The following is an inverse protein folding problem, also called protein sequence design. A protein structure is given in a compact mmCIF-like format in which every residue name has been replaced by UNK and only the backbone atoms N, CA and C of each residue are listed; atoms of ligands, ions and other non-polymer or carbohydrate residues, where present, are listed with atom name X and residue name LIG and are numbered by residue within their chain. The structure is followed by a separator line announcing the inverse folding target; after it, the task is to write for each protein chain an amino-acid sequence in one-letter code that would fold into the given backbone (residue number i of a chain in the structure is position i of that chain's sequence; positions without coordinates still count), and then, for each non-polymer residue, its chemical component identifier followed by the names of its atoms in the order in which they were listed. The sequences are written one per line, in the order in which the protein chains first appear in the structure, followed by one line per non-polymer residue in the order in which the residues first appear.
data_IF_798940363356
#
_entry.id   IF_798940363356
#
_cell.length_a   1.000
_cell.length_b   1.000
_cell.length_c   1.000
_cell.angle_alpha   90.00
_cell.angle_beta   90.00
_cell.angle_gamma   90.00
#
_symmetry.space_group_name_H-M   'P 1'
#
loop_
_entity.id
_entity.type
_entity.pdbx_description
1 polymer ?
#
# COMPACT_ATOMS: atom_id res chain seq x y z
N UNK A 1 47.31 -118.92 -52.69
CA UNK A 1 47.18 -120.32 -51.67
C UNK A 1 45.91 -120.06 -51.28
N UNK A 2 45.32 -121.43 -51.08
CA UNK A 2 43.76 -121.94 -50.20
C UNK A 2 42.79 -120.58 -49.97
N UNK A 3 41.57 -120.83 -50.63
CA UNK A 3 40.27 -122.30 -50.18
C UNK A 3 38.98 -121.56 -50.96
N UNK A 4 38.83 -122.10 -51.75
CA UNK A 4 37.46 -123.32 -52.15
C UNK A 4 37.14 -123.45 -50.43
N UNK A 5 35.66 -123.15 -51.05
CA UNK A 5 34.54 -124.11 -50.97
C UNK A 5 33.21 -123.96 -50.05
N UNK A 6 31.79 -124.40 -51.20
CA UNK A 6 30.63 -124.81 -50.80
C UNK A 6 30.11 -124.49 -49.29
N UNK A 7 28.38 -123.83 -49.64
CA UNK A 7 27.24 -124.45 -49.18
C UNK A 7 26.42 -123.72 -49.67
N UNK A 8 25.00 -124.24 -50.76
CA UNK A 8 24.31 -125.42 -50.66
C UNK A 8 23.11 -124.81 -49.44
N UNK A 9 21.89 -124.26 -50.71
CA UNK A 9 20.62 -125.09 -50.33
C UNK A 9 19.28 -124.23 -49.49
N UNK A 10 18.06 -123.83 -49.37
CA UNK A 10 17.21 -124.42 -50.39
C UNK A 10 15.94 -123.42 -49.74
N UNK A 11 15.01 -122.78 -50.59
CA UNK A 11 13.34 -122.90 -50.60
C UNK A 11 12.96 -121.92 -49.41
N UNK A 12 12.03 -120.71 -49.41
CA UNK A 12 10.47 -120.48 -49.59
C UNK A 12 10.15 -119.34 -49.07
N UNK A 13 9.11 -119.09 -50.30
CA UNK A 13 8.39 -117.98 -50.43
C UNK A 13 7.62 -117.03 -48.58
N UNK A 14 7.06 -116.08 -48.82
CA UNK A 14 6.37 -115.30 -48.95
C UNK A 14 6.40 -113.59 -48.62
N UNK A 15 5.26 -112.98 -48.84
CA UNK A 15 5.16 -111.19 -49.11
C UNK A 15 5.63 -110.55 -47.72
N UNK A 16 5.61 -109.01 -48.25
CA UNK A 16 5.28 -108.08 -47.89
C UNK A 16 5.93 -106.85 -48.06
N UNK A 17 5.53 -105.47 -47.60
CA UNK A 17 5.79 -103.91 -47.95
C UNK A 17 6.92 -103.70 -47.05
N UNK A 18 7.68 -102.64 -47.57
CA UNK A 18 8.01 -101.22 -46.99
C UNK A 18 8.81 -100.78 -47.26
N UNK A 19 8.90 -99.77 -47.24
CA UNK A 19 9.14 -98.09 -47.89
C UNK A 19 9.91 -97.45 -46.56
N UNK A 20 11.04 -96.59 -46.77
CA UNK A 20 11.18 -95.64 -47.43
C UNK A 20 12.82 -95.30 -47.63
N UNK A 21 12.85 -94.34 -48.77
CA UNK A 21 14.20 -93.05 -48.99
C UNK A 21 14.16 -92.47 -49.67
N UNK A 22 13.77 -90.99 -49.82
CA UNK A 22 14.95 -90.00 -49.11
C UNK A 22 15.52 -88.89 -49.78
N UNK A 23 14.78 -87.72 -50.34
CA UNK A 23 14.56 -86.59 -51.14
C UNK A 23 16.31 -86.33 -51.07
N UNK A 24 16.14 -85.77 -52.73
CA UNK A 24 16.97 -84.67 -53.44
C UNK A 24 16.12 -84.25 -54.21
N UNK A 25 15.32 -82.87 -53.98
CA UNK A 25 15.28 -82.12 -55.25
C UNK A 25 16.13 -81.39 -55.73
N UNK A 26 15.69 -81.09 -57.30
CA UNK A 26 16.74 -80.17 -58.17
C UNK A 26 15.74 -79.32 -58.47
N UNK A 27 15.14 -78.56 -58.17
CA UNK A 27 14.49 -77.53 -58.56
C UNK A 27 15.33 -75.88 -58.07
N UNK A 28 15.79 -75.28 -59.01
CA UNK A 28 16.49 -74.22 -59.32
C UNK A 28 16.78 -73.41 -60.70
N UNK A 29 15.77 -72.83 -60.89
CA UNK A 29 15.44 -71.86 -62.90
C UNK A 29 14.35 -71.02 -62.29
N UNK A 30 14.40 -69.98 -62.08
CA UNK A 30 12.93 -68.92 -62.08
C UNK A 30 13.08 -67.73 -63.05
N UNK A 31 13.93 -67.95 -64.20
CA UNK A 31 13.70 -67.21 -65.19
C UNK A 31 14.56 -67.52 -66.49
N UNK A 32 14.67 -69.42 -66.36
CA UNK A 32 15.61 -69.60 -67.28
C UNK A 32 17.37 -70.06 -66.58
N UNK A 33 17.34 -69.50 -65.54
CA UNK A 33 18.10 -70.50 -64.75
C UNK A 33 18.82 -69.64 -63.10
N UNK A 34 18.60 -68.65 -63.46
CA UNK A 34 19.16 -67.67 -62.56
C UNK A 34 20.46 -66.72 -62.91
N UNK A 35 20.49 -65.83 -63.43
CA UNK A 35 21.04 -64.31 -63.09
C UNK A 35 20.04 -63.29 -62.98
N UNK A 36 19.81 -62.52 -62.38
CA UNK A 36 20.36 -62.40 -60.56
C UNK A 36 18.66 -61.60 -60.15
N UNK A 37 18.35 -61.99 -58.78
CA UNK A 37 18.61 -61.75 -57.52
C UNK A 37 18.17 -62.79 -56.39
N UNK A 38 18.81 -63.01 -55.58
CA UNK A 38 19.39 -64.15 -54.76
C UNK A 38 19.08 -63.23 -53.25
N UNK A 39 17.74 -63.09 -52.84
CA UNK A 39 17.72 -63.29 -51.15
C UNK A 39 16.70 -63.80 -50.81
N UNK A 40 16.58 -64.58 -49.45
CA UNK A 40 17.70 -64.62 -49.42
C UNK A 40 17.91 -65.90 -48.48
N UNK A 41 18.12 -67.33 -49.28
CA UNK A 41 18.14 -68.48 -48.66
C UNK A 41 17.25 -68.98 -47.72
N UNK A 42 15.71 -68.22 -47.85
CA UNK A 42 14.94 -68.01 -46.37
C UNK A 42 13.84 -69.74 -46.59
N UNK A 43 13.30 -70.04 -45.43
CA UNK A 43 12.47 -71.09 -45.30
C UNK A 43 11.19 -70.88 -45.83
N UNK A 44 10.42 -69.55 -46.63
CA UNK A 44 9.63 -69.01 -47.09
C UNK A 44 9.48 -67.61 -47.72
N UNK A 45 9.30 -67.76 -49.44
CA UNK A 45 9.42 -66.29 -50.50
C UNK A 45 7.58 -66.43 -50.72
N UNK A 46 6.82 -65.52 -50.54
CA UNK A 46 5.68 -65.25 -51.10
C UNK A 46 5.58 -63.91 -52.31
N UNK A 47 5.84 -64.22 -53.52
CA UNK A 47 6.01 -63.33 -54.23
C UNK A 47 4.62 -62.55 -54.07
N UNK A 48 4.76 -60.94 -53.77
CA UNK A 48 3.93 -60.36 -54.29
C UNK A 48 3.04 -60.27 -55.79
N UNK A 49 2.06 -60.82 -55.99
CA UNK A 49 1.59 -60.79 -57.33
C UNK A 49 0.69 -59.91 -57.51
N UNK A 50 0.92 -58.95 -59.02
CA UNK A 50 0.13 -58.14 -59.26
C UNK A 50 -1.19 -58.34 -60.76
N UNK A 51 -2.20 -57.83 -60.56
CA UNK A 51 -3.09 -57.63 -61.01
C UNK A 51 -4.31 -56.87 -61.14
N UNK A 52 -4.89 -56.38 -61.99
CA UNK A 52 -6.44 -55.98 -61.76
C UNK A 52 -7.37 -56.65 -61.08
N UNK A 53 -7.34 -58.12 -60.52
CA UNK A 53 -8.82 -59.10 -60.04
C UNK A 53 -7.90 -59.69 -59.06
N UNK A 54 -8.11 -59.88 -57.63
CA UNK A 54 -7.57 -60.47 -56.76
C UNK A 54 -8.32 -62.10 -57.49
N UNK A 55 -7.20 -62.73 -57.12
CA UNK A 55 -7.29 -64.65 -57.56
C UNK A 55 -8.88 -65.41 -56.47
N UNK A 56 -9.25 -65.74 -56.72
CA UNK A 56 -10.21 -66.79 -56.02
C UNK A 56 -9.71 -67.45 -54.62
N UNK A 57 -8.26 -67.65 -55.30
CA UNK A 57 -7.95 -68.71 -54.31
C UNK A 57 -6.16 -68.14 -53.36
N UNK A 58 -6.41 -68.09 -52.48
CA UNK A 58 -5.08 -67.43 -51.92
C UNK A 58 -4.40 -68.39 -50.33
N UNK A 59 -3.68 -68.58 -49.91
CA UNK A 59 -2.75 -68.67 -49.35
C UNK A 59 -2.89 -67.82 -47.81
N UNK A 60 -3.06 -67.88 -46.33
CA UNK A 60 -2.37 -67.14 -45.69
C UNK A 60 -0.75 -66.70 -45.77
N UNK A 61 -0.89 -65.00 -45.32
CA UNK A 61 0.20 -64.44 -46.23
C UNK A 61 1.24 -64.26 -47.57
N UNK A 62 -0.06 -64.88 -48.48
CA UNK A 62 0.25 -64.23 -49.82
C UNK A 62 -0.16 -62.94 -49.63
N UNK A 63 1.01 -61.82 -50.51
CA UNK A 63 0.39 -60.80 -50.97
C UNK A 63 0.05 -60.65 -52.53
N UNK A 64 -0.65 -59.47 -52.40
CA UNK A 64 -1.37 -58.85 -53.76
C UNK A 64 -1.78 -57.50 -54.21
N UNK A 65 -0.91 -56.53 -54.83
CA UNK A 65 -0.95 -55.55 -55.42
C UNK A 65 -2.37 -55.45 -56.04
N UNK A 66 -3.13 -54.71 -56.51
CA UNK A 66 -4.18 -54.91 -57.44
C UNK A 66 -4.38 -53.11 -57.79
N UNK A 67 -3.62 -53.34 -58.92
CA UNK A 67 -3.30 -52.46 -59.95
C UNK A 67 -4.47 -51.77 -60.59
N UNK A 68 -6.18 -52.11 -60.45
CA UNK A 68 -6.72 -51.32 -60.80
C UNK A 68 -7.23 -50.41 -59.65
N UNK A 69 -6.65 -50.02 -58.89
CA UNK A 69 -6.90 -49.16 -57.83
C UNK A 69 -5.38 -48.54 -57.75
N UNK A 70 -5.62 -47.31 -57.44
CA UNK A 70 -4.65 -46.14 -57.17
C UNK A 70 -4.34 -46.03 -55.68
N UNK A 71 -5.05 -46.36 -54.88
CA UNK A 71 -4.76 -45.76 -53.08
C UNK A 71 -5.15 -47.42 -52.50
N UNK A 72 -4.83 -48.06 -51.90
CA UNK A 72 -4.94 -49.52 -51.15
C UNK A 72 -5.18 -50.56 -51.96
N UNK A 73 -4.35 -50.57 -52.74
CA UNK A 73 -4.43 -51.65 -53.73
C UNK A 73 -3.10 -52.78 -53.50
N UNK A 74 -2.83 -52.83 -51.96
CA UNK A 74 -1.83 -54.07 -51.09
C UNK A 74 -3.13 -54.30 -50.46
N UNK A 75 -2.86 -55.79 -50.63
CA UNK A 75 -4.19 -56.81 -50.21
C UNK A 75 -2.88 -58.00 -49.59
N UNK A 76 -3.09 -58.57 -48.28
CA UNK A 76 -2.78 -59.74 -47.77
C UNK A 76 -4.06 -60.77 -47.52
N UNK A 77 -3.38 -62.09 -47.74
CA UNK A 77 -4.10 -63.22 -47.61
C UNK A 77 -4.22 -63.59 -46.27
N UNK A 78 -5.52 -63.57 -45.40
CA UNK A 78 -5.25 -63.32 -44.28
C UNK A 78 -6.09 -65.31 -43.34
N UNK A 79 -6.45 -65.63 -44.52
CA UNK A 79 -7.29 -66.83 -44.46
C UNK A 79 -7.38 -67.73 -45.72
N UNK A 80 -7.43 -68.84 -45.60
CA UNK A 80 -7.24 -69.39 -47.11
C UNK A 80 -8.22 -68.89 -47.98
N UNK A 81 -8.27 -68.24 -49.09
CA UNK A 81 -9.02 -67.62 -49.85
C UNK A 81 -9.66 -66.53 -49.26
N UNK A 82 -9.12 -65.82 -48.72
CA UNK A 82 -9.44 -64.48 -47.80
C UNK A 82 -8.56 -63.46 -48.18
N UNK A 83 -8.93 -62.32 -48.87
CA UNK A 83 -8.00 -61.44 -48.81
C UNK A 83 -8.40 -60.29 -47.93
N UNK A 84 -7.33 -59.40 -47.39
CA UNK A 84 -8.05 -58.53 -46.94
C UNK A 84 -6.76 -57.33 -47.04
N UNK A 85 -7.23 -56.45 -47.28
CA UNK A 85 -6.69 -55.11 -47.37
C UNK A 85 -5.38 -54.49 -46.65
N UNK A 86 -4.30 -54.41 -46.30
CA UNK A 86 -3.65 -53.93 -45.82
C UNK A 86 -3.38 -52.54 -45.45
N UNK A 87 -3.96 -52.20 -45.91
CA UNK A 87 -4.25 -50.38 -45.51
C UNK A 87 -5.02 -50.36 -44.11
N UNK A 88 -4.38 -49.35 -43.55
CA UNK A 88 -5.74 -49.09 -42.22
C UNK A 88 -6.29 -47.92 -42.72
N UNK A 89 -8.04 -48.18 -43.12
CA UNK A 89 -8.61 -47.44 -43.95
C UNK A 89 -8.32 -46.23 -43.03
N UNK A 90 -7.84 -45.14 -43.09
CA UNK A 90 -8.05 -43.64 -42.44
C UNK A 90 -9.35 -42.82 -43.34
N UNK A 91 -10.46 -42.41 -42.54
CA UNK A 91 -11.30 -42.45 -43.40
C UNK A 91 -10.93 -41.03 -44.61
N UNK A 92 -11.92 -40.98 -45.89
CA UNK A 92 -11.59 -40.57 -46.63
C UNK A 92 -10.84 -38.99 -46.66
N UNK A 93 -9.97 -38.00 -46.89
CA UNK A 93 -9.86 -37.07 -46.92
C UNK A 93 -10.81 -35.73 -47.46
N UNK A 94 -11.46 -36.16 -48.59
CA UNK A 94 -12.59 -35.71 -48.95
C UNK A 94 -13.25 -34.89 -48.34
N UNK A 95 -13.56 -33.83 -48.55
CA UNK A 95 -14.35 -33.16 -47.47
C UNK A 95 -13.99 -33.02 -46.18
N UNK A 96 -12.71 -32.92 -45.40
CA UNK A 96 -12.53 -32.86 -44.65
C UNK A 96 -11.73 -31.37 -44.16
N UNK A 97 -11.62 -30.60 -45.35
CA UNK A 97 -10.97 -29.03 -44.89
C UNK A 97 -10.89 -28.56 -43.71
N UNK A 98 -10.14 -28.36 -42.99
CA UNK A 98 -10.38 -27.52 -42.09
C UNK A 98 -10.31 -28.19 -40.77
N UNK A 99 -10.55 -29.81 -40.52
CA UNK A 99 -10.34 -30.38 -39.70
C UNK A 99 -8.92 -31.57 -39.02
N UNK A 100 -9.09 -32.34 -38.03
CA UNK A 100 -7.99 -32.75 -37.41
C UNK A 100 -8.22 -34.27 -37.72
N UNK A 101 -7.55 -35.28 -37.50
CA UNK A 101 -7.70 -36.60 -37.71
C UNK A 101 -7.87 -36.77 -36.13
N UNK A 102 -8.54 -37.17 -35.72
CA UNK A 102 -8.75 -37.79 -34.11
C UNK A 102 -9.48 -39.15 -34.03
N UNK A 103 -9.17 -39.39 -32.86
CA UNK A 103 -9.80 -40.94 -32.30
C UNK A 103 -11.24 -40.92 -31.41
N UNK A 104 -12.41 -41.68 -31.62
CA UNK A 104 -13.21 -41.59 -30.41
C UNK A 104 -13.57 -42.55 -29.65
N UNK A 105 -12.16 -43.34 -30.19
CA UNK A 105 -12.21 -45.09 -29.22
C UNK A 105 -12.55 -45.97 -29.83
N UNK A 106 -13.21 -45.79 -31.09
CA UNK A 106 -14.14 -46.95 -31.89
C UNK A 106 -13.46 -46.89 -32.97
N UNK A 107 -12.73 -45.62 -33.62
CA UNK A 107 -12.18 -45.88 -34.93
C UNK A 107 -11.67 -44.08 -35.78
N UNK A 108 -10.78 -43.91 -36.06
CA UNK A 108 -10.46 -42.59 -36.50
C UNK A 108 -11.50 -42.04 -37.19
N UNK A 109 -11.46 -40.51 -37.13
CA UNK A 109 -12.50 -39.86 -37.40
C UNK A 109 -11.60 -38.18 -38.27
N UNK A 110 -12.35 -37.94 -38.78
CA UNK A 110 -12.03 -36.36 -39.12
C UNK A 110 -13.24 -35.37 -37.85
N UNK A 111 -12.67 -34.67 -37.34
CA UNK A 111 -13.06 -33.95 -36.34
C UNK A 111 -13.18 -32.79 -36.61
N UNK A 112 -14.16 -31.79 -36.62
CA UNK A 112 -13.98 -30.27 -36.32
C UNK A 112 -12.80 -29.72 -34.90
N UNK A 113 -12.81 -28.74 -35.09
CA UNK A 113 -12.48 -28.03 -33.59
C UNK A 113 -13.57 -27.34 -33.12
N UNK A 114 -14.05 -27.41 -31.92
CA UNK A 114 -15.00 -26.94 -30.94
C UNK A 114 -15.38 -27.03 -29.52
N UNK A 115 -16.63 -26.18 -28.89
CA UNK A 115 -16.84 -25.89 -27.45
C UNK A 115 -15.90 -24.47 -27.29
N UNK A 116 -14.76 -24.10 -26.98
CA UNK A 116 -14.13 -22.50 -27.17
C UNK A 116 -13.48 -22.15 -28.41
N UNK A 117 -13.07 -22.78 -29.14
CA UNK A 117 -13.34 -22.44 -30.14
C UNK A 117 -13.47 -22.60 -31.31
N UNK A 118 -13.40 -21.85 -33.11
CA UNK A 118 -13.78 -22.08 -33.83
C UNK A 118 -12.87 -21.52 -34.62
N UNK A 119 -13.13 -21.80 -36.18
CA UNK A 119 -12.39 -21.76 -37.65
C UNK A 119 -11.53 -22.86 -37.96
N UNK A 120 -11.09 -22.82 -39.25
CA UNK A 120 -10.29 -24.10 -39.33
C UNK A 120 -8.23 -23.77 -38.57
N UNK A 121 -7.97 -24.80 -38.12
CA UNK A 121 -7.06 -25.51 -37.79
C UNK A 121 -5.57 -24.39 -37.88
N UNK A 122 -5.48 -23.65 -39.06
CA UNK A 122 -4.82 -22.63 -39.28
C UNK A 122 -4.73 -21.36 -38.76
N UNK A 123 -6.11 -21.06 -38.40
CA UNK A 123 -7.06 -19.99 -38.08
C UNK A 123 -7.91 -19.91 -36.95
N UNK A 124 -7.64 -20.72 -35.78
CA UNK A 124 -8.42 -20.50 -34.79
C UNK A 124 -8.66 -19.34 -34.52
N UNK A 125 -9.66 -19.04 -33.94
CA UNK A 125 -10.40 -17.93 -32.82
C UNK A 125 -10.96 -18.78 -31.55
N UNK A 126 -10.96 -18.01 -30.66
CA UNK A 126 -11.38 -17.91 -29.04
C UNK A 126 -12.82 -17.35 -29.04
N UNK A 127 -14.03 -18.53 -29.17
CA UNK A 127 -15.26 -17.94 -29.82
C UNK A 127 -16.04 -18.08 -27.96
N UNK A 128 -15.14 -18.64 -27.17
CA UNK A 128 -15.93 -18.98 -26.22
C UNK A 128 -14.94 -19.31 -24.59
N UNK A 129 -15.29 -18.91 -23.36
CA UNK A 129 -15.04 -19.36 -22.83
C UNK A 129 -15.54 -20.32 -21.52
N UNK A 130 -15.46 -21.66 -21.36
CA UNK A 130 -16.07 -22.50 -20.83
C UNK A 130 -17.57 -22.71 -21.04
N UNK A 131 -17.18 -22.97 -22.69
CA UNK A 131 -18.78 -22.91 -23.31
C UNK A 131 -19.38 -22.06 -23.02
N UNK A 132 -19.14 -20.61 -23.00
CA UNK A 132 -20.07 -19.31 -22.95
C UNK A 132 -18.89 -18.36 -24.08
N UNK A 133 -20.28 -17.99 -24.78
CA UNK A 133 -19.70 -16.83 -25.76
C UNK A 133 -18.98 -15.79 -25.09
N UNK A 134 -17.26 -15.71 -26.25
CA UNK A 134 -16.79 -14.31 -26.15
C UNK A 134 -17.34 -13.70 -27.95
N UNK A 135 -17.90 -12.85 -27.14
CA UNK A 135 -18.28 -11.08 -27.98
C UNK A 135 -17.59 -11.42 -29.18
N UNK A 136 -17.44 -10.85 -30.51
CA UNK A 136 -16.99 -10.56 -31.58
C UNK A 136 -16.62 -8.80 -31.53
N UNK A 137 -17.19 -8.59 -30.35
CA UNK A 137 -16.89 -7.23 -30.54
C UNK A 137 -15.33 -6.80 -30.01
N UNK A 138 -13.91 -5.94 -30.98
CA UNK A 138 -13.57 -5.56 -30.74
C UNK A 138 -12.70 -4.64 -29.47
N UNK A 139 -12.02 -5.11 -28.49
CA UNK A 139 -11.75 -4.49 -27.07
C UNK A 139 -11.15 -3.07 -27.29
N UNK A 140 -11.34 -1.90 -26.65
CA UNK A 140 -10.36 -0.43 -26.46
C UNK A 140 -9.67 -0.84 -25.65
N UNK A 141 -9.06 -0.02 -25.93
CA UNK A 141 -7.64 -0.21 -24.67
C UNK A 141 -7.94 0.03 -22.98
N UNK A 142 -7.87 -0.38 -22.62
CA UNK A 142 -8.27 -0.71 -20.81
C UNK A 142 -9.32 -1.14 -20.68
N UNK A 143 -10.22 -2.09 -21.45
CA UNK A 143 -11.17 -2.28 -21.43
C UNK A 143 -11.12 -4.55 -20.78
N UNK A 144 -11.71 -5.06 -19.82
CA UNK A 144 -11.28 -6.34 -19.68
C UNK A 144 -12.62 -6.84 -20.29
N UNK A 145 -12.68 -8.50 -20.01
CA UNK A 145 -13.28 -9.37 -20.41
C UNK A 145 -14.24 -9.62 -19.10
N UNK A 146 -15.82 -9.02 -18.85
CA UNK A 146 -16.42 -9.17 -17.90
C UNK A 146 -17.67 -10.01 -18.49
N UNK A 147 -18.40 -11.02 -17.94
CA UNK A 147 -19.55 -12.10 -17.78
C UNK A 147 -20.71 -10.79 -17.84
N UNK A 148 -21.65 -10.64 -18.73
CA UNK A 148 -22.37 -9.52 -19.20
C UNK A 148 -24.09 -10.65 -18.76
N UNK A 149 -24.04 -12.00 -18.08
CA UNK A 149 -25.08 -13.00 -18.51
C UNK A 149 -25.40 -13.43 -19.84
N UNK A 150 -24.88 -13.30 -20.94
CA UNK A 150 -25.23 -13.93 -22.03
C UNK A 150 -23.79 -13.89 -22.80
N UNK A 151 -22.99 -12.89 -22.67
CA UNK A 151 -21.39 -13.37 -23.27
C UNK A 151 -20.66 -12.66 -22.68
N UNK A 152 -19.33 -13.18 -22.51
CA UNK A 152 -17.95 -12.63 -22.14
C UNK A 152 -17.88 -11.39 -23.25
N UNK A 153 -18.50 -9.72 -22.35
CA UNK A 153 -17.63 -8.80 -23.52
C UNK A 153 -17.07 -7.63 -22.92
N UNK A 154 -16.10 -7.34 -24.14
CA UNK A 154 -15.26 -6.09 -23.53
C UNK A 154 -15.96 -4.80 -22.76
N UNK A 155 -15.44 -4.83 -21.54
CA UNK A 155 -16.02 -3.78 -20.23
C UNK A 155 -15.03 -2.67 -20.01
N UNK A 156 -15.18 -1.49 -19.54
CA UNK A 156 -14.70 -0.53 -18.70
C UNK A 156 -14.83 -1.10 -17.63
N UNK A 157 -14.01 -1.21 -16.66
CA UNK A 157 -14.12 -1.49 -15.05
C UNK A 157 -13.83 -0.25 -14.66
N UNK A 158 -15.50 0.17 -14.53
CA UNK A 158 -15.41 1.31 -13.42
C UNK A 158 -15.56 0.95 -11.76
N UNK A 159 -14.09 0.65 -11.16
CA UNK A 159 -14.17 0.52 -9.94
C UNK A 159 -14.24 1.94 -9.29
N UNK A 160 -15.75 1.82 -8.99
CA UNK A 160 -16.00 2.62 -7.82
C UNK A 160 -15.19 2.96 -6.73
N UNK A 161 -14.39 4.23 -6.64
CA UNK A 161 -13.88 4.03 -5.66
C UNK A 161 -14.52 3.91 -4.40
N UNK A 162 -14.05 2.98 -3.11
CA UNK A 162 -15.01 2.41 -1.95
C UNK A 162 -15.14 3.73 -1.59
N UNK A 163 -16.59 4.01 -1.11
CA UNK A 163 -17.03 5.17 -0.43
C UNK A 163 -16.80 5.28 0.87
N UNK A 164 -16.32 6.33 1.21
CA UNK A 164 -16.16 6.55 2.49
C UNK A 164 -17.26 7.10 3.56
N UNK A 165 -17.53 6.74 4.15
CA UNK A 165 -19.01 7.09 5.21
C UNK A 165 -18.26 8.00 6.32
N UNK A 166 -18.46 8.98 6.32
CA UNK A 166 -18.13 9.75 7.78
C UNK A 166 -19.24 10.13 8.71
N UNK A 167 -19.12 9.31 9.71
CA UNK A 167 -19.94 9.95 11.09
C UNK A 167 -19.05 10.87 11.87
N UNK A 168 -19.78 11.97 12.72
CA UNK A 168 -19.86 11.93 13.88
C UNK A 168 -20.97 12.03 14.78
N UNK A 169 -20.26 11.72 15.78
CA UNK A 169 -20.89 11.57 17.34
C UNK A 169 -22.16 10.03 16.71
N UNK A 170 -21.81 9.19 16.00
CA UNK A 170 -23.02 7.97 15.13
C UNK A 170 -24.19 9.03 14.14
N UNK A 171 -23.64 10.08 14.27
CA UNK A 171 -24.33 10.82 12.87
C UNK A 171 -23.71 10.88 11.60
N UNK A 172 -24.60 10.32 10.26
CA UNK A 172 -23.87 10.79 9.09
C UNK A 172 -24.10 12.03 8.78
N UNK A 173 -22.19 12.64 8.40
CA UNK A 173 -22.02 13.58 8.17
C UNK A 173 -21.79 13.85 6.41
N UNK A 174 -21.26 12.64 5.82
CA UNK A 174 -21.46 12.47 4.61
C UNK A 174 -21.18 11.43 3.81
N UNK A 175 -21.15 10.97 2.32
CA UNK A 175 -20.87 10.08 1.92
C UNK A 175 -19.57 10.29 0.81
N UNK A 176 -18.12 10.11 0.70
CA UNK A 176 -17.32 10.82 -0.50
C UNK A 176 -16.59 9.92 -0.93
N UNK A 177 -15.72 10.36 -2.05
CA UNK A 177 -14.47 9.29 -2.88
C UNK A 177 -13.70 10.23 -2.37
N UNK A 178 -13.52 11.29 -1.50
CA UNK A 178 -12.29 11.71 -0.84
C UNK A 178 -12.79 12.15 0.28
N UNK A 179 -11.74 12.09 1.53
CA UNK A 179 -11.76 13.50 2.77
C UNK A 179 -10.45 14.09 2.62
N UNK A 180 -10.42 15.43 2.94
CA UNK A 180 -9.66 16.94 3.16
C UNK A 180 -9.51 16.90 4.42
N UNK A 181 -8.68 16.99 4.88
CA UNK A 181 -7.98 17.00 6.51
C UNK A 181 -7.33 18.66 6.36
N UNK A 182 -8.20 19.84 6.82
CA UNK A 182 -7.95 20.83 7.17
C UNK A 182 -7.58 20.92 8.63
N UNK A 183 -6.88 21.66 9.07
CA UNK A 183 -6.61 22.22 10.19
C UNK A 183 -6.81 23.56 10.95
N UNK A 184 -7.61 23.46 11.66
CA UNK A 184 -8.06 25.06 12.64
C UNK A 184 -6.99 25.51 13.50
N UNK A 185 -7.08 26.71 13.32
CA UNK A 185 -6.01 27.40 14.57
C UNK A 185 -5.37 26.72 15.96
N UNK A 186 -4.34 26.60 16.76
CA UNK A 186 -4.48 25.84 17.33
C UNK A 186 -4.33 23.84 17.38
N UNK A 187 -4.25 23.93 15.79
CA UNK A 187 -4.05 22.43 15.82
C UNK A 187 -3.19 22.10 15.17
N UNK A 188 -2.10 21.27 15.50
CA UNK A 188 -1.27 20.41 14.65
C UNK A 188 -1.93 19.02 14.40
N UNK A 189 -1.64 18.85 12.86
CA UNK A 189 -2.35 17.20 12.20
C UNK A 189 -0.67 17.14 11.53
N UNK A 190 -0.39 15.59 11.77
CA UNK A 190 0.45 14.75 11.14
C UNK A 190 -0.11 13.80 10.37
N UNK A 191 -0.19 13.78 9.14
CA UNK A 191 -0.74 12.25 8.54
C UNK A 191 0.20 11.98 8.02
N UNK A 192 0.25 10.17 8.37
CA UNK A 192 1.11 9.16 7.52
C UNK A 192 0.33 8.20 6.88
N UNK A 193 1.12 7.31 6.04
CA UNK A 193 0.46 6.14 4.85
C UNK A 193 1.70 5.30 5.50
N UNK A 194 1.64 3.74 6.09
CA UNK A 194 2.82 2.97 5.52
C UNK A 194 1.91 2.28 4.80
N UNK A 195 1.35 2.22 4.15
CA UNK A 195 0.77 1.16 2.76
C UNK A 195 -0.51 0.06 3.68
N UNK A 196 -0.53 -0.10 4.91
CA UNK A 196 -1.30 -0.68 5.54
C UNK A 196 -2.47 0.20 6.39
N UNK A 197 -2.09 1.10 6.72
CA UNK A 197 -3.31 2.10 7.37
C UNK A 197 -2.68 3.54 7.26
N UNK A 198 -4.07 4.67 6.78
CA UNK A 198 -3.45 5.98 7.16
C UNK A 198 -3.62 6.10 8.78
N UNK A 199 -2.39 7.07 9.40
CA UNK A 199 -2.41 7.18 10.96
C UNK A 199 -2.65 8.71 10.21
N UNK A 200 -4.13 9.23 11.30
CA UNK A 200 -3.97 10.83 11.68
C UNK A 200 -3.37 11.56 13.03
N UNK A 201 -2.92 11.71 13.20
CA UNK A 201 -2.05 12.15 14.52
C UNK A 201 -2.55 13.50 14.80
N UNK A 202 -3.61 14.04 15.67
CA UNK A 202 -3.64 15.10 16.11
C UNK A 202 -3.20 16.16 17.37
N UNK A 203 -2.52 16.90 17.58
CA UNK A 203 -2.09 17.21 18.76
C UNK A 203 -2.89 19.03 18.75
N UNK A 204 -2.54 19.06 20.15
CA UNK A 204 -2.82 20.77 20.60
C UNK A 204 -1.08 22.04 20.05
N UNK A 205 -1.39 22.88 19.64
CA UNK A 205 -0.27 23.70 18.90
C UNK A 205 0.02 24.63 20.32
N UNK A 206 0.83 24.14 20.87
CA UNK A 206 1.55 24.68 22.46
C UNK A 206 2.00 26.12 22.53
N UNK A 207 2.49 26.15 21.26
CA UNK A 207 3.28 27.67 20.40
C UNK A 207 2.01 28.72 20.55
N UNK A 208 0.91 28.24 20.21
CA UNK A 208 -0.01 29.50 19.94
C UNK A 208 -1.00 28.72 21.37
N UNK A 209 -1.41 27.55 22.09
CA UNK A 209 -2.30 27.76 22.89
C UNK A 209 -1.64 27.33 24.24
N UNK A 210 -2.14 28.14 25.48
CA UNK A 210 -1.13 28.09 26.64
C UNK A 210 -2.00 27.11 27.13
N UNK A 211 -0.83 26.20 27.65
CA UNK A 211 -0.97 24.63 28.23
C UNK A 211 -1.55 24.88 29.83
N UNK A 212 -1.78 23.76 30.42
CA UNK A 212 -2.18 24.14 32.14
C UNK A 212 -0.80 23.82 32.67
N UNK A 213 0.28 23.41 32.34
CA UNK A 213 1.89 23.23 32.84
C UNK A 213 2.28 24.86 32.57
N UNK A 214 2.21 25.66 31.26
CA UNK A 214 2.13 26.79 30.68
C UNK A 214 1.36 27.86 31.92
N UNK A 215 0.37 27.82 32.25
CA UNK A 215 -0.26 28.60 33.36
C UNK A 215 -0.11 28.55 34.49
N UNK A 216 0.31 27.03 35.03
CA UNK A 216 0.94 26.88 36.51
C UNK A 216 2.37 27.59 36.96
N UNK A 217 2.60 27.70 35.37
CA UNK A 217 4.59 28.02 35.91
C UNK A 217 4.49 29.44 35.33
N UNK A 218 2.82 29.99 34.88
CA UNK A 218 2.94 31.41 35.02
C UNK A 218 3.79 32.03 33.60
N UNK A 219 4.58 31.30 32.55
CA UNK A 219 5.96 32.07 31.30
C UNK A 219 4.94 33.17 30.63
N UNK A 220 3.73 32.91 30.09
CA UNK A 220 3.53 33.52 29.55
C UNK A 220 2.90 35.08 29.61
N UNK A 221 2.69 35.28 30.94
CA UNK A 221 2.61 36.83 31.81
C UNK A 221 3.80 37.43 32.28
N UNK A 222 4.92 36.54 32.48
CA UNK A 222 5.93 36.58 33.26
C UNK A 222 7.10 37.44 32.70
N UNK A 223 7.57 38.89 32.92
CA UNK A 223 8.37 39.44 32.65
C UNK A 223 9.44 40.16 33.47
N UNK A 224 10.76 39.23 33.47
CA UNK A 224 11.79 39.75 34.36
C UNK A 224 12.18 40.86 33.69
N UNK A 225 12.80 41.78 34.76
CA UNK A 225 13.39 42.73 33.68
C UNK A 225 15.57 42.35 34.12
N UNK A 226 15.69 42.80 32.64
CA UNK A 226 17.36 42.55 33.04
C UNK A 226 17.92 43.60 32.37
N UNK A 227 17.70 45.18 32.69
CA UNK A 227 17.84 46.40 31.59
C UNK A 227 19.19 46.83 32.88
N UNK A 228 19.43 46.59 33.69
CA UNK A 228 20.24 46.96 35.02
C UNK A 228 20.18 48.74 35.26
N UNK A 229 19.15 49.26 34.93
CA UNK A 229 18.54 50.40 34.87
C UNK A 229 17.40 50.90 36.33
N UNK A 230 17.60 52.01 37.01
CA UNK A 230 16.46 52.41 37.81
C UNK A 230 15.85 53.52 37.39
N UNK A 231 15.73 53.90 36.16
CA UNK A 231 14.62 54.46 35.27
C UNK A 231 14.33 53.85 34.00
N UNK A 232 15.15 53.23 33.75
CA UNK A 232 14.48 52.79 32.28
C UNK A 232 14.62 51.12 32.15
N UNK A 233 13.52 50.59 32.32
CA UNK A 233 13.32 48.70 32.49
C UNK A 233 13.22 48.54 31.19
N UNK A 234 13.42 47.10 30.66
CA UNK A 234 13.42 46.54 30.03
C UNK A 234 13.19 45.06 30.44
N UNK A 235 12.09 44.43 29.57
CA UNK A 235 12.15 43.22 30.03
C UNK A 235 11.63 42.27 28.70
N UNK A 236 11.41 40.92 28.96
CA UNK A 236 10.76 39.79 27.54
C UNK A 236 9.51 38.95 27.77
N UNK A 237 8.93 39.23 27.25
CA UNK A 237 8.07 37.47 27.08
C UNK A 237 8.26 36.71 26.37
N UNK A 238 7.56 35.56 26.64
CA UNK A 238 7.85 34.09 25.97
C UNK A 238 6.55 33.90 25.67
N UNK A 239 5.70 33.63 24.51
CA UNK A 239 6.13 33.90 23.44
C UNK A 239 6.42 35.66 23.47
N UNK A 240 7.05 36.18 22.87
CA UNK A 240 7.46 37.46 22.65
C UNK A 240 6.18 38.47 21.75
N UNK A 241 5.96 39.46 22.99
CA UNK A 241 4.78 40.48 22.83
C UNK A 241 4.99 40.72 21.20
N UNK A 242 4.10 41.04 20.39
CA UNK A 242 3.77 41.33 19.13
C UNK A 242 3.76 43.37 19.51
N UNK A 243 2.64 43.71 19.82
CA UNK A 243 2.08 44.87 20.09
C UNK A 243 1.19 45.54 21.47
N UNK A 244 1.37 45.89 21.91
CA UNK A 244 0.66 46.70 23.20
C UNK A 244 -0.55 46.68 22.99
N UNK A 245 -1.20 45.55 23.43
CA UNK A 245 -2.76 45.99 23.44
C UNK A 245 -3.36 46.84 24.75
N UNK A 246 -3.79 47.59 24.79
CA UNK A 246 -5.30 48.17 25.70
C UNK A 246 -5.51 46.76 26.36
N UNK A 247 -5.75 47.15 28.53
CA UNK A 247 -6.10 46.28 28.84
C UNK A 247 -5.27 45.01 29.40
N UNK A 248 -4.35 44.65 28.32
CA UNK A 248 -3.35 43.55 28.88
C UNK A 248 -2.43 43.74 30.14
N UNK A 249 -2.56 42.60 30.67
CA UNK A 249 -1.82 42.66 31.77
C UNK A 249 -0.39 41.85 32.00
N UNK A 250 0.45 42.26 32.99
CA UNK A 250 1.45 41.11 33.38
C UNK A 250 1.63 40.91 34.46
N UNK A 251 2.58 40.26 34.81
CA UNK A 251 3.68 40.16 36.15
C UNK A 251 5.27 40.49 35.57
N UNK A 252 5.49 41.31 36.38
CA UNK A 252 6.61 42.00 36.27
C UNK A 252 7.57 42.21 37.29
N UNK A 253 8.82 41.63 37.33
CA UNK A 253 10.12 41.63 38.08
C UNK A 253 10.74 42.94 38.08
N UNK A 254 11.27 44.06 38.33
CA UNK A 254 12.46 44.90 38.38
C UNK A 254 13.89 44.05 38.67
N UNK A 255 14.93 44.24 37.91
CA UNK A 255 15.90 44.13 38.36
C UNK A 255 16.44 44.89 39.45
N UNK A 256 16.62 45.95 39.45
CA UNK A 256 17.38 47.44 40.28
C UNK A 256 16.15 48.28 41.11
N UNK A 257 15.98 48.77 42.47
CA UNK A 257 15.31 49.67 42.57
C UNK A 257 15.00 51.07 42.28
N UNK A 258 13.83 51.82 41.66
CA UNK A 258 13.83 52.85 40.98
C UNK A 258 14.23 53.52 41.56
N UNK A 259 15.25 54.84 41.09
CA UNK A 259 15.19 55.73 41.70
C UNK A 259 14.40 57.17 41.92
N UNK A 260 13.31 56.96 41.40
CA UNK A 260 12.06 57.71 41.53
C UNK A 260 11.77 58.62 40.37
N UNK A 261 10.41 59.04 40.08
CA UNK A 261 10.15 60.27 38.82
C UNK A 261 10.08 59.71 38.04
N UNK A 262 10.23 59.97 36.26
CA UNK A 262 9.89 59.45 35.29
C UNK A 262 10.31 58.01 34.76
N UNK A 263 9.77 56.39 35.11
CA UNK A 263 10.19 55.59 35.09
C UNK A 263 9.29 54.89 33.84
N UNK A 264 10.05 54.04 32.76
CA UNK A 264 9.30 53.33 31.92
C UNK A 264 9.70 51.75 32.01
N UNK A 265 9.34 51.32 31.22
CA UNK A 265 8.99 49.81 30.69
C UNK A 265 8.84 50.02 29.54
N UNK A 266 10.15 48.80 28.61
CA UNK A 266 10.02 48.28 26.97
C UNK A 266 10.06 46.49 27.62
N UNK A 267 8.91 46.04 26.72
CA UNK A 267 8.48 44.71 26.61
C UNK A 267 8.61 44.48 25.27
N UNK A 268 9.33 43.18 24.84
CA UNK A 268 9.94 43.20 23.69
C UNK A 268 10.53 43.93 22.61
N UNK A 269 11.13 44.64 22.97
CA UNK A 269 11.45 45.99 22.23
C UNK A 269 10.58 46.63 21.55
N UNK A 270 9.05 46.62 22.01
CA UNK A 270 7.75 47.36 21.30
C UNK A 270 7.93 48.53 21.69
N UNK A 271 9.01 49.43 22.60
CA UNK A 271 8.98 50.86 22.64
C UNK A 271 8.47 51.26 24.12
N UNK A 272 9.38 52.03 24.65
CA UNK A 272 9.24 52.00 25.90
C UNK A 272 7.91 53.15 26.33
N UNK A 273 7.34 52.36 26.87
CA UNK A 273 6.04 53.06 28.08
C UNK A 273 6.60 53.33 29.30
N UNK A 274 6.23 54.76 29.76
CA UNK A 274 5.74 55.42 31.53
C UNK A 274 5.17 54.30 32.10
N UNK A 275 6.40 53.97 32.98
CA UNK A 275 5.24 53.41 34.08
C UNK A 275 4.92 54.37 35.56
N UNK A 276 3.70 54.32 35.65
CA UNK A 276 2.66 54.86 36.81
C UNK A 276 2.49 54.16 37.78
N UNK A 277 2.14 54.59 38.69
CA UNK A 277 1.28 54.21 39.88
C UNK A 277 -0.58 53.93 39.42
N UNK A 278 -0.92 53.43 39.74
CA UNK A 278 -2.88 52.85 39.58
C UNK A 278 -3.14 53.84 38.87
N UNK A 279 -3.29 55.08 39.33
CA UNK A 279 -4.29 56.43 38.55
C UNK A 279 -3.85 56.59 37.23
N UNK A 280 -2.67 56.36 37.05
CA UNK A 280 -2.30 56.30 35.31
C UNK A 280 -1.16 57.73 35.23
N UNK A 281 -1.19 58.20 36.17
CA UNK A 281 -0.79 59.84 36.40
C UNK A 281 0.62 59.99 37.06
N UNK A 282 0.41 59.60 38.36
CA UNK A 282 1.62 59.51 39.27
C UNK A 282 2.94 58.58 38.86
N UNK A 283 3.97 59.39 38.90
CA UNK A 283 5.10 58.62 38.80
C UNK A 283 5.77 57.57 39.92
N UNK A 284 6.34 56.80 40.06
CA UNK A 284 6.53 55.66 41.03
C UNK A 284 8.09 56.50 42.13
N UNK A 285 7.89 56.55 42.99
CA UNK A 285 8.87 56.92 43.85
C UNK A 285 9.68 56.22 44.14
N UNK A 286 10.60 56.88 45.36
CA UNK A 286 11.77 55.68 45.85
C UNK A 286 10.98 54.55 46.53
N UNK A 287 10.73 53.53 46.50
CA UNK A 287 10.17 52.50 47.24
C UNK A 287 8.98 51.88 46.92
N UNK A 288 8.31 52.28 46.07
CA UNK A 288 7.38 52.05 45.69
C UNK A 288 7.92 50.35 44.21
N UNK A 289 8.58 50.83 43.74
CA UNK A 289 9.35 49.75 43.07
C UNK A 289 10.24 49.37 43.47
N UNK A 290 10.41 47.96 43.71
CA UNK A 290 11.98 47.26 44.70
C UNK A 290 12.37 45.98 43.93
N UNK A 291 13.46 45.94 43.47
CA UNK A 291 13.84 44.80 43.15
C UNK A 291 13.37 43.78 43.68
N UNK A 292 13.65 42.64 42.51
CA UNK A 292 12.93 41.11 43.08
C UNK A 292 11.75 40.88 43.14
N UNK A 293 10.74 41.94 43.83
CA UNK A 293 9.69 42.38 43.88
C UNK A 293 8.63 42.07 42.54
N UNK A 294 7.48 41.11 43.02
CA UNK A 294 6.29 40.78 41.63
C UNK A 294 5.47 41.39 41.60
N UNK A 295 5.07 42.60 40.39
CA UNK A 295 4.29 43.31 40.25
C UNK A 295 3.04 42.98 39.59
N UNK A 296 1.80 43.42 39.67
CA UNK A 296 0.76 42.87 38.46
C UNK A 296 1.07 44.45 37.96
N UNK A 297 1.14 44.20 36.60
CA UNK A 297 0.85 45.80 35.56
C UNK A 297 -0.32 45.23 34.85
N UNK A 298 -1.03 46.82 34.44
CA UNK A 298 -1.59 46.60 32.93
C UNK A 298 -1.37 48.06 32.05
N UNK A 299 -1.55 47.39 31.21
CA UNK A 299 -1.21 48.67 30.10
C UNK A 299 -2.78 49.33 29.39
N UNK A 300 -2.59 50.63 29.97
CA UNK A 300 -3.83 51.46 29.56
C UNK A 300 -4.11 51.93 28.38
N UNK A 301 -3.06 51.68 27.78
CA UNK A 301 -3.17 52.22 26.01
C UNK A 301 -2.03 53.61 25.84
N UNK A 302 -2.00 54.06 27.28
CA UNK A 302 -1.23 54.84 26.81
C UNK A 302 0.61 54.33 27.84
N UNK A 303 0.46 54.22 29.14
CA UNK A 303 1.20 54.03 29.94
C UNK A 303 0.83 52.11 30.44
N UNK A 304 2.15 51.83 31.51
CA UNK A 304 2.01 51.07 32.31
C UNK A 304 1.51 51.62 33.82
N UNK A 305 0.61 50.39 33.74
CA UNK A 305 0.54 51.28 35.63
C UNK A 305 0.81 49.97 36.37
N UNK A 306 1.13 50.31 37.65
CA UNK A 306 0.88 49.55 38.58
C UNK A 306 -0.28 48.95 39.20
N UNK A 307 -0.55 47.89 39.00
CA UNK A 307 -1.51 47.01 40.34
C UNK A 307 -1.22 47.35 41.21
N UNK A 308 -1.98 48.74 42.03
CA UNK A 308 -1.91 48.73 43.44
C UNK A 308 -1.99 47.53 44.44
N UNK A 309 -1.12 47.32 45.40
CA UNK A 309 -1.83 47.09 46.60
C UNK A 309 -2.41 47.81 47.35
N UNK A 310 -3.49 48.85 46.53
CA UNK A 310 -4.09 50.11 47.40
C UNK A 310 -4.60 49.19 48.96
N UNK A 311 -3.96 50.13 49.62
CA UNK A 311 -3.50 49.75 51.19
C UNK A 311 -2.40 49.38 52.14
N UNK A 312 -1.53 48.99 50.96
CA UNK A 312 -0.12 48.42 51.89
C UNK A 312 0.18 49.28 52.40
N UNK A 313 0.31 49.16 53.51
CA UNK A 313 1.53 49.91 54.77
C UNK A 313 3.08 49.74 54.30
N UNK A 314 3.18 51.08 53.81
CA UNK A 314 4.79 51.57 53.28
C UNK A 314 5.44 51.21 54.88
N UNK A 315 7.10 50.18 54.70
CA UNK A 315 7.95 50.46 55.87
C UNK A 315 9.03 50.99 55.78
N UNK A 316 9.83 51.60 56.35
CA UNK A 316 11.15 51.76 56.62
C UNK A 316 12.03 52.62 57.56
N UNK A 317 13.13 52.68 57.90
CA UNK A 317 13.88 52.83 58.56
C UNK A 317 13.74 54.79 59.22
N UNK A 318 13.22 55.53 58.11
CA UNK A 318 12.93 56.63 58.06
C UNK A 318 11.79 57.23 57.14
N UNK A 319 10.81 58.12 57.46
CA UNK A 319 10.01 58.41 56.62
C UNK A 319 10.16 59.61 55.69
N UNK A 320 9.78 59.48 54.41
CA UNK A 320 9.93 60.78 53.65
C UNK A 320 8.97 62.09 54.08
N UNK A 321 9.34 62.76 53.47
CA UNK A 321 8.55 64.01 53.50
C UNK A 321 7.03 64.41 52.99
N UNK A 322 5.96 64.44 54.33
CA UNK A 322 4.48 64.22 53.40
C UNK A 322 4.37 65.43 52.29
N UNK A 323 3.85 65.13 51.52
CA UNK A 323 3.42 65.65 50.43
C UNK A 323 2.13 65.33 49.95
N UNK A 324 1.20 66.30 48.30
CA UNK A 324 0.46 65.62 47.47
C UNK A 324 0.44 64.47 46.97
N UNK A 325 1.74 64.03 46.54
CA UNK A 325 2.41 62.98 46.01
C UNK A 325 1.87 61.38 46.91
N UNK A 326 1.85 61.59 48.31
CA UNK A 326 1.80 60.68 49.30
C UNK A 326 0.64 60.82 50.26
N UNK A 327 -0.37 61.58 49.56
CA UNK A 327 -1.78 61.60 50.63
C UNK A 327 -2.65 60.46 50.42
N UNK A 328 -3.16 60.07 51.96
CA UNK A 328 -3.55 58.53 51.96
C UNK A 328 -2.86 57.78 52.34
N UNK A 329 -1.51 57.60 52.30
CA UNK A 329 -0.79 56.69 52.33
C UNK A 329 -0.57 56.03 53.41
N UNK A 330 -0.18 55.08 54.61
CA UNK A 330 -0.03 54.60 55.71
C UNK A 330 1.65 53.88 55.74
N UNK A 331 2.15 54.75 56.68
CA UNK A 331 3.70 54.33 56.87
C UNK A 331 3.77 53.52 58.41
N UNK A 332 4.78 52.55 58.77
CA UNK A 332 5.07 51.71 59.87
C UNK A 332 6.29 52.20 59.92
N UNK A 333 6.78 53.04 60.95
CA UNK A 333 8.34 53.07 61.50
C UNK A 333 8.48 52.08 62.20
N UNK A 334 9.49 51.09 62.65
CA UNK A 334 9.64 50.19 63.61
C UNK A 334 10.48 50.80 64.55
N UNK A 335 10.38 50.67 65.66
CA UNK A 335 11.18 50.97 67.21
C UNK A 335 11.47 49.69 67.30
N UNK A 336 13.28 50.65 67.72
CA UNK A 336 14.37 49.89 68.00
C UNK A 336 13.87 48.91 69.39
N UNK A 337 14.97 47.90 69.46
CA UNK A 337 14.19 47.05 70.67
C UNK A 337 14.01 47.94 72.06
N UNK A 338 12.82 48.16 72.62
CA UNK A 338 12.67 48.45 73.78
C UNK A 338 11.37 49.96 73.54
N UNK A 339 11.01 50.48 72.68
CA UNK A 339 10.51 51.88 72.06
C UNK A 339 9.07 50.72 70.80
N UNK A 340 8.13 51.48 70.54
CA UNK A 340 7.08 51.11 70.56
C UNK A 340 7.22 51.38 68.50
N UNK A 341 6.40 50.87 67.62
CA UNK A 341 6.42 51.38 66.43
C UNK A 341 5.67 52.43 66.11
N UNK A 342 5.66 53.10 65.21
CA UNK A 342 4.70 54.25 65.03
C UNK A 342 4.15 53.72 63.06
N UNK A 343 2.64 54.19 63.50
CA UNK A 343 2.33 53.83 62.32
C UNK A 343 1.52 55.54 62.28
N UNK A 344 1.80 56.39 61.01
CA UNK A 344 1.34 57.24 60.58
C UNK A 344 0.72 57.28 58.95
N UNK A 345 -0.05 57.92 58.42
CA UNK A 345 -0.64 58.49 57.65
C UNK A 345 -0.42 60.03 56.93
N UNK A 346 -0.05 60.07 55.59
CA UNK A 346 0.07 61.20 55.48
C UNK A 346 -1.21 62.15 54.84
N UNK A 347 -1.22 63.26 55.36
CA UNK A 347 -2.67 64.05 55.27
C UNK A 347 -2.35 65.52 55.27
N UNK A 348 -3.40 66.08 54.36
CA UNK A 348 -3.56 67.17 54.22
C UNK A 348 -4.28 68.44 55.24
N UNK A 349 -4.43 69.38 55.67
CA UNK A 349 -5.01 69.89 56.74
C UNK A 349 -5.78 71.00 56.00
N UNK A 350 -6.45 71.51 56.73
CA UNK A 350 -7.35 72.81 56.11
C UNK A 350 -6.56 73.64 55.85
N UNK A 351 -5.07 74.37 56.09
CA UNK A 351 -4.37 75.19 55.25
C UNK A 351 -3.44 74.66 53.79
N UNK A 352 -3.87 73.65 53.22
CA UNK A 352 -2.93 73.16 52.15
C UNK A 352 -1.87 72.59 52.78
N UNK A 353 -1.44 72.33 53.95
CA UNK A 353 0.05 71.82 54.80
C UNK A 353 -0.10 70.46 54.56
N UNK A 354 0.98 69.65 53.91
CA UNK A 354 1.05 68.40 54.47
C UNK A 354 1.74 67.78 55.25
N UNK A 355 1.50 67.21 56.08
CA UNK A 355 1.76 66.30 57.10
C UNK A 355 1.43 64.87 57.43
N UNK A 356 2.62 64.29 58.19
CA UNK A 356 2.21 62.69 58.43
C UNK A 356 1.84 62.58 60.15
N UNK A 357 0.20 62.48 59.83
CA UNK A 357 -0.42 61.89 61.16
C UNK A 357 -0.24 60.68 61.50
N UNK A 358 0.36 61.14 63.15
CA UNK A 358 0.67 59.20 63.88
C UNK A 358 -0.50 58.41 64.16
N UNK A 359 -1.33 57.39 63.68
CA UNK A 359 -2.33 56.97 64.01
C UNK A 359 -2.07 55.77 65.67
N UNK A 360 -0.78 55.46 65.42
CA UNK A 360 -0.85 54.41 66.64
C UNK A 360 0.89 54.47 67.20
#
# INVERSE_FOLDING_TARGET
MRKVEHWRRIIAACAILTAPAGWTQTRVDLRNQGKEIDFTQAPSTKPVKTGIVLPATCATGELFLLTGLNIENLYACAAANSWVAQSYLLPSQAGASGKVLSSNGSGEQWSGMGGDVTGPVTALTVSGLRNRPVSATEPAGGQTLMWNGNSWVPQTITVGQGSLTIESNGTVIGTRSAENFINGLGLITAISDDGAKLTLQQSVDTAVLETKAGEQAGTALYCASASASASAYACALNPALTAYTTGMSLRWKPDIDAAGGAVTLDVDTLGAKALKLADGVTSPEPGDILAGRLYSLWFDGVNFRLGNPDGAVSSGEARPPCGANLRGRIWLLRGAAGLADEVAVCAKDAADSYDWRVLY
#
